data_IF_896874458772
#
_entry.id   IF_896874458772
#
_cell.length_a   1.000
_cell.length_b   1.000
_cell.length_c   1.000
_cell.angle_alpha   90.00
_cell.angle_beta   90.00
_cell.angle_gamma   90.00
#
_symmetry.space_group_name_H-M   'P 1'
#
loop_
_entity.id
_entity.type
_entity.pdbx_description
1 polymer ?
#
# COMPACT_ATOMS: atom_id res chain seq x y z
N UNK A 1 -30.06 44.48 13.62
CA UNK A 1 -29.53 45.11 13.15
C UNK A 1 -28.14 44.99 13.50
N UNK A 2 -27.04 45.74 12.28
CA UNK A 2 -25.90 45.61 12.27
C UNK A 2 -25.58 44.57 11.84
N UNK A 3 -24.98 43.68 10.57
CA UNK A 3 -25.06 44.22 9.49
C UNK A 3 -23.39 44.84 8.92
N UNK A 4 -22.79 43.61 8.25
CA UNK A 4 -21.44 43.53 7.77
C UNK A 4 -21.00 43.08 6.72
N UNK A 5 -21.59 42.67 5.25
CA UNK A 5 -20.43 41.72 4.18
C UNK A 5 -19.06 42.60 4.33
N UNK A 6 -18.37 41.24 4.55
CA UNK A 6 -16.73 41.56 2.95
C UNK A 6 -16.97 41.04 2.01
N UNK A 7 -16.62 41.66 1.13
CA UNK A 7 -16.56 40.24 -0.31
C UNK A 7 -15.04 40.51 -0.60
N UNK A 8 -14.45 39.62 -0.61
CA UNK A 8 -13.47 40.13 -1.36
C UNK A 8 -12.77 38.16 -2.27
N UNK A 9 -12.57 38.34 -3.28
CA UNK A 9 -11.89 39.36 -4.16
C UNK A 9 -10.89 38.40 -5.30
N UNK A 10 -11.38 37.98 -6.23
CA UNK A 10 -10.76 36.42 -7.17
C UNK A 10 -8.80 37.63 -7.26
N UNK A 11 -8.07 36.35 -7.24
CA UNK A 11 -6.87 36.82 -8.25
C UNK A 11 -7.08 35.01 -8.93
N UNK A 12 -6.76 34.85 -10.12
CA UNK A 12 -6.63 34.21 -10.89
C UNK A 12 -4.85 34.17 -11.65
N UNK A 13 -4.22 33.82 -11.06
CA UNK A 13 -2.88 33.63 -12.21
C UNK A 13 -2.41 32.71 -12.90
N UNK A 14 -2.35 32.40 -14.20
CA UNK A 14 -1.78 31.44 -14.96
C UNK A 14 -0.59 31.65 -15.34
N UNK A 15 0.45 31.38 -14.72
CA UNK A 15 1.90 31.00 -15.27
C UNK A 15 2.13 29.75 -16.20
N UNK A 16 2.09 29.91 -17.62
CA UNK A 16 2.44 28.73 -18.70
C UNK A 16 3.72 29.32 -18.74
N UNK A 17 4.97 28.25 -18.22
CA UNK A 17 6.47 28.31 -18.83
C UNK A 17 6.59 26.76 -20.02
N UNK A 18 7.08 27.16 -20.74
CA UNK A 18 7.18 26.11 -21.75
C UNK A 18 8.81 24.98 -20.84
N UNK A 19 8.83 23.71 -21.72
CA UNK A 19 9.93 22.66 -22.16
C UNK A 19 11.22 23.15 -23.05
N UNK A 20 12.33 22.88 -22.62
CA UNK A 20 13.11 22.31 -23.80
C UNK A 20 13.66 20.84 -23.64
N UNK A 21 13.50 19.87 -24.03
CA UNK A 21 14.40 18.94 -24.10
C UNK A 21 15.81 19.19 -24.83
N UNK A 22 16.57 18.85 -24.22
CA UNK A 22 17.87 18.26 -24.28
C UNK A 22 18.54 17.04 -24.75
N UNK A 23 19.11 16.41 -25.61
CA UNK A 23 19.95 14.89 -26.04
C UNK A 23 21.18 15.31 -25.96
N UNK A 24 21.83 14.25 -25.71
CA UNK A 24 22.90 14.41 -25.41
C UNK A 24 23.49 12.93 -24.89
N UNK A 25 23.73 11.94 -26.24
CA UNK A 25 24.68 10.52 -25.90
C UNK A 25 26.39 10.81 -26.09
N UNK A 26 26.96 10.45 -25.08
CA UNK A 26 28.23 9.89 -24.91
C UNK A 26 28.61 8.74 -24.42
N UNK A 27 28.78 7.22 -25.27
CA UNK A 27 29.42 6.37 -24.82
C UNK A 27 31.37 6.96 -25.21
N UNK A 28 32.26 6.40 -25.28
CA UNK A 28 32.51 4.91 -24.94
C UNK A 28 34.05 4.59 -23.98
N UNK A 29 34.44 3.60 -23.67
CA UNK A 29 34.56 2.31 -24.15
C UNK A 29 34.44 0.87 -23.58
N UNK A 30 34.56 -0.16 -24.35
CA UNK A 30 34.82 -1.83 -23.61
C UNK A 30 37.04 -1.92 -23.42
N UNK A 31 36.97 -2.75 -22.82
CA UNK A 31 38.23 -3.18 -23.01
C UNK A 31 37.67 -4.88 -22.61
N UNK A 32 38.46 -5.93 -23.13
CA UNK A 32 37.79 -7.11 -22.26
C UNK A 32 39.52 -7.58 -21.47
N UNK A 33 39.18 -8.43 -20.78
CA UNK A 33 40.04 -9.73 -20.43
C UNK A 33 39.18 -10.88 -19.89
N UNK A 34 38.95 -11.63 -21.04
CA UNK A 34 38.59 -13.38 -20.68
C UNK A 34 40.18 -14.54 -20.71
N UNK A 35 40.36 -14.59 -19.25
CA UNK A 35 41.06 -15.97 -19.31
C UNK A 35 40.55 -16.64 -18.35
N UNK A 36 39.91 -18.10 -17.93
CA UNK A 36 40.18 -19.37 -17.67
C UNK A 36 40.99 -20.53 -17.59
N UNK A 37 40.88 -21.27 -17.08
CA UNK A 37 40.42 -21.48 -15.56
C UNK A 37 41.96 -22.22 -14.98
N UNK A 38 41.43 -23.11 -14.04
CA UNK A 38 42.42 -24.22 -13.16
C UNK A 38 42.05 -24.54 -11.75
N UNK A 39 42.07 -25.77 -11.17
CA UNK A 39 41.74 -26.52 -10.20
C UNK A 39 40.97 -26.31 -8.99
N UNK A 40 40.19 -27.18 -9.17
CA UNK A 40 39.70 -27.77 -7.41
C UNK A 40 40.83 -28.83 -6.99
N UNK A 41 40.60 -29.10 -5.73
CA UNK A 41 39.49 -29.52 -4.90
C UNK A 41 39.57 -29.35 -3.51
N UNK A 42 39.41 -28.90 -2.45
CA UNK A 42 38.10 -29.74 -1.29
C UNK A 42 37.50 -29.68 -0.67
N UNK A 43 36.07 -29.33 -0.02
CA UNK A 43 35.41 -28.95 0.49
C UNK A 43 33.87 -29.36 0.70
N UNK A 44 33.26 -30.27 1.70
CA UNK A 44 31.90 -30.24 1.97
C UNK A 44 30.72 -29.71 2.22
N UNK A 45 29.89 -29.58 1.29
CA UNK A 45 28.44 -29.64 1.47
C UNK A 45 28.05 -28.97 2.40
N UNK A 46 26.99 -27.95 2.72
CA UNK A 46 25.67 -27.48 3.18
C UNK A 46 24.71 -26.79 2.04
N UNK A 47 23.74 -27.66 1.08
CA UNK A 47 22.39 -27.25 0.36
C UNK A 47 21.84 -26.31 0.79
N UNK A 48 21.79 -25.17 0.96
CA UNK A 48 21.21 -23.86 1.00
C UNK A 48 20.39 -23.71 -0.01
N UNK A 49 19.05 -24.49 -0.22
CA UNK A 49 18.06 -23.92 -1.69
C UNK A 49 17.49 -22.71 -1.31
N UNK A 50 18.93 -21.62 -2.11
CA UNK A 50 18.28 -20.54 -2.19
C UNK A 50 18.05 -20.58 -3.99
N UNK A 51 16.28 -21.55 -4.46
CA UNK A 51 15.96 -21.18 -5.19
C UNK A 51 14.99 -20.12 -5.18
N UNK A 52 15.99 -18.37 -5.91
CA UNK A 52 15.47 -17.33 -5.31
C UNK A 52 14.66 -17.25 -6.88
N UNK A 53 13.75 -16.52 -6.09
CA UNK A 53 12.33 -15.90 -6.95
C UNK A 53 12.50 -15.30 -7.59
N UNK A 54 12.39 -16.35 -9.27
CA UNK A 54 12.66 -16.11 -10.29
C UNK A 54 11.69 -14.45 -10.53
N UNK A 55 12.70 -13.45 -10.81
CA UNK A 55 12.34 -12.24 -10.69
C UNK A 55 11.55 -11.74 -12.50
N UNK A 56 10.16 -11.80 -12.04
CA UNK A 56 9.77 -11.69 -13.55
C UNK A 56 10.20 -10.83 -14.75
N UNK A 57 10.75 -10.89 -15.55
CA UNK A 57 11.38 -9.89 -16.12
C UNK A 57 10.37 -9.89 -17.21
N UNK A 58 9.91 -8.10 -17.30
CA UNK A 58 9.63 -7.38 -18.41
C UNK A 58 7.87 -7.19 -17.96
N UNK A 59 7.22 -7.86 -17.43
CA UNK A 59 5.36 -7.87 -17.31
C UNK A 59 5.30 -6.87 -16.83
N UNK A 60 5.51 -6.39 -14.97
CA UNK A 60 5.31 -5.45 -14.31
C UNK A 60 5.94 -3.99 -13.77
N UNK A 61 5.54 -3.11 -14.26
CA UNK A 61 6.25 -1.99 -13.63
C UNK A 61 7.29 -1.81 -12.40
N UNK A 62 8.37 -1.39 -12.29
CA UNK A 62 8.63 -1.60 -10.94
C UNK A 62 8.86 0.17 -10.04
N UNK A 63 8.68 -0.02 -9.15
CA UNK A 63 8.07 0.98 -8.14
C UNK A 63 9.52 1.75 -7.70
N UNK A 64 9.69 2.71 -6.99
CA UNK A 64 11.00 3.14 -6.42
C UNK A 64 11.24 2.15 -5.33
N UNK A 65 12.62 1.62 -4.89
CA UNK A 65 13.05 1.07 -3.52
C UNK A 65 13.42 2.78 -2.90
N UNK A 66 12.69 2.11 -1.66
CA UNK A 66 13.25 3.38 -0.41
C UNK A 66 13.20 2.64 0.57
N UNK A 67 13.70 3.08 1.49
CA UNK A 67 13.91 2.43 3.14
C UNK A 67 12.87 2.21 3.92
N UNK A 68 12.55 0.83 4.59
CA UNK A 68 11.55 0.37 5.14
C UNK A 68 12.65 0.96 6.63
N UNK A 69 11.74 1.73 7.71
CA UNK A 69 12.48 1.95 9.05
C UNK A 69 12.14 1.01 9.88
N UNK A 70 11.40 0.25 9.58
CA UNK A 70 11.12 -0.78 10.54
C UNK A 70 11.39 -2.31 10.60
N UNK A 71 12.11 -2.66 9.78
CA UNK A 71 12.57 -3.75 9.35
C UNK A 71 13.33 -4.70 10.22
N UNK A 72 14.36 -4.16 10.94
CA UNK A 72 15.30 -4.34 12.01
C UNK A 72 14.89 -4.46 13.16
N UNK A 73 13.96 -3.29 13.34
CA UNK A 73 13.45 -2.49 14.73
C UNK A 73 12.21 -2.58 15.40
N UNK A 74 11.47 -2.93 14.41
CA UNK A 74 10.04 -3.03 14.79
C UNK A 74 9.52 -4.43 15.07
N UNK A 75 8.32 -5.19 15.70
CA UNK A 75 7.94 -6.13 15.20
C UNK A 75 6.53 -6.91 14.50
N UNK A 76 7.29 -7.59 13.89
CA UNK A 76 5.88 -7.92 12.63
C UNK A 76 4.86 -8.12 13.20
N UNK A 77 3.28 -7.71 12.85
CA UNK A 77 2.10 -8.51 12.82
C UNK A 77 1.57 -9.66 11.72
N UNK A 78 2.55 -9.19 11.01
CA UNK A 78 2.23 -10.30 9.72
C UNK A 78 2.11 -9.86 8.86
N UNK A 79 2.32 -10.62 7.50
CA UNK A 79 2.28 -10.29 5.98
C UNK A 79 0.88 -10.70 5.09
N UNK A 80 0.55 -9.99 4.10
CA UNK A 80 -0.45 -10.07 3.21
C UNK A 80 0.23 -10.55 1.66
N UNK A 81 0.21 -10.92 0.99
CA UNK A 81 0.50 -11.22 -0.35
C UNK A 81 -0.78 -10.85 -0.96
N UNK A 82 -0.51 -9.53 -1.89
CA UNK A 82 -1.21 -8.82 -3.01
C UNK A 82 -0.89 -9.04 -4.29
N UNK A 83 -1.78 -9.20 -5.45
CA UNK A 83 -1.70 -9.58 -7.35
C UNK A 83 -2.32 -7.85 -7.50
N UNK A 84 -0.95 -6.96 -7.69
CA UNK A 84 -1.77 -5.73 -8.28
C UNK A 84 -1.65 -5.84 -9.66
N UNK A 85 -2.58 -5.34 -10.30
CA UNK A 85 -2.54 -5.82 -12.27
C UNK A 85 -1.67 -4.89 -13.00
N UNK A 86 -1.53 -3.76 -12.49
CA UNK A 86 0.02 -3.30 -13.45
C UNK A 86 1.49 -3.34 -12.60
N UNK A 87 1.23 -3.72 -10.92
CA UNK A 87 2.55 -4.09 -10.59
C UNK A 87 3.35 -5.37 -9.87
N UNK A 88 2.55 -6.45 -10.23
CA UNK A 88 2.64 -8.21 -10.21
C UNK A 88 2.46 -8.85 -8.93
N UNK A 89 3.01 -9.31 -8.05
CA UNK A 89 2.77 -9.90 -6.99
C UNK A 89 3.88 -8.54 -6.43
N UNK A 90 3.02 -8.59 -5.41
CA UNK A 90 3.51 -7.43 -4.43
C UNK A 90 3.28 -7.86 -2.14
N UNK A 91 4.44 -7.71 -1.43
CA UNK A 91 3.62 -7.81 -0.10
C UNK A 91 3.28 -6.67 1.03
N UNK A 92 2.47 -6.49 1.24
CA UNK A 92 1.98 -5.88 2.63
C UNK A 92 2.65 -6.58 4.00
N UNK A 93 3.58 -5.75 5.11
CA UNK A 93 4.08 -5.98 5.78
C UNK A 93 3.39 -4.88 7.30
N UNK A 94 2.93 -5.31 8.35
CA UNK A 94 2.56 -4.40 9.34
C UNK A 94 3.32 -4.69 10.33
N UNK A 95 3.13 -3.80 10.90
CA UNK A 95 4.38 -3.59 12.15
C UNK A 95 3.70 -2.43 12.75
N UNK A 96 4.71 -2.65 14.15
CA UNK A 96 4.44 -1.99 15.09
C UNK A 96 5.50 -1.33 15.77
N UNK A 97 6.10 -0.18 16.41
CA UNK A 97 7.41 0.08 16.76
C UNK A 97 6.95 -0.30 18.19
N UNK A 98 8.16 -0.97 18.45
CA UNK A 98 8.15 -1.65 20.18
C UNK A 98 9.15 -0.34 21.25
N UNK A 99 7.67 0.08 21.49
CA UNK A 99 8.07 1.09 22.68
C UNK A 99 7.92 0.91 23.91
N UNK A 100 9.10 0.57 24.35
CA UNK A 100 9.69 0.14 25.64
C UNK A 100 9.92 -1.34 26.24
N UNK A 101 10.88 -1.52 27.05
CA UNK A 101 11.35 -3.25 27.36
C UNK A 101 10.58 -2.97 28.33
N UNK A 102 9.10 -3.59 28.94
CA UNK A 102 8.37 -3.70 30.02
C UNK A 102 7.39 -4.60 30.27
N UNK A 103 6.95 -4.96 31.77
CA UNK A 103 5.66 -6.46 31.53
C UNK A 103 4.76 -6.49 30.82
N UNK A 104 4.74 -4.91 29.79
CA UNK A 104 3.20 -4.93 29.56
C UNK A 104 2.78 -5.55 28.08
N UNK A 105 1.68 -5.68 27.25
CA UNK A 105 1.83 -5.51 25.55
C UNK A 105 2.52 -5.05 25.24
N UNK A 106 3.15 -5.18 24.26
CA UNK A 106 4.26 -4.63 23.35
C UNK A 106 3.05 -3.32 22.57
N UNK A 107 3.08 -1.51 22.59
CA UNK A 107 2.98 -0.65 22.00
C UNK A 107 4.08 0.24 21.19
N UNK A 108 3.28 0.35 20.32
CA UNK A 108 3.89 1.77 19.36
C UNK A 108 3.51 1.84 18.25
N UNK A 109 3.93 2.77 17.95
CA UNK A 109 3.56 3.37 16.25
C UNK A 109 3.11 2.41 15.46
N UNK A 110 1.47 2.25 15.22
CA UNK A 110 1.20 1.29 14.28
C UNK A 110 1.50 1.99 12.66
N UNK A 111 2.40 0.83 11.65
CA UNK A 111 3.08 1.12 10.96
C UNK A 111 2.61 -0.33 9.99
N UNK A 112 2.75 0.30 8.12
CA UNK A 112 3.64 -0.78 7.65
C UNK A 112 4.22 -0.71 6.08
N UNK A 113 4.88 -1.51 5.37
CA UNK A 113 6.04 -1.87 4.52
C UNK A 113 4.92 -2.23 3.79
N UNK A 114 5.29 -1.49 2.14
CA UNK A 114 5.51 -2.57 1.01
C UNK A 114 6.30 -3.34 0.39
N UNK A 115 6.25 -4.35 -0.17
CA UNK A 115 7.38 -4.95 -0.90
C UNK A 115 7.26 -5.80 -2.28
N UNK A 116 7.69 -5.15 -3.05
CA UNK A 116 8.14 -5.58 -4.36
C UNK A 116 9.06 -6.49 -4.77
N UNK A 117 9.49 -7.56 -5.57
CA UNK A 117 10.47 -8.59 -5.29
C UNK A 117 11.25 -8.16 -4.33
N UNK A 118 11.18 -8.49 -2.65
CA UNK A 118 11.53 -8.26 -1.79
C UNK A 118 12.56 -7.37 -1.35
N UNK A 119 11.78 -6.17 -2.19
CA UNK A 119 12.53 -5.16 -1.64
C UNK A 119 11.66 -4.09 -1.13
N UNK A 120 11.41 -2.95 -0.57
CA UNK A 120 10.82 -1.95 0.35
C UNK A 120 10.41 -1.20 -0.40
N UNK A 121 9.27 -0.25 -1.02
CA UNK A 121 8.83 0.48 -2.28
C UNK A 121 8.18 1.30 -1.55
N UNK A 122 7.20 1.34 -0.40
CA UNK A 122 6.30 2.22 0.66
C UNK A 122 6.56 1.96 2.20
N UNK A 123 6.37 3.23 2.55
CA UNK A 123 6.34 2.86 3.84
C UNK A 123 5.00 3.83 4.20
N UNK A 124 4.71 3.45 5.68
CA UNK A 124 3.58 4.48 6.31
C UNK A 124 3.53 4.13 7.44
N UNK A 125 3.36 5.16 8.79
CA UNK A 125 3.00 5.06 10.04
C UNK A 125 2.18 5.65 10.34
N UNK A 126 1.54 5.53 11.53
CA UNK A 126 0.87 6.34 12.38
C UNK A 126 1.13 7.08 13.88
N UNK A 127 1.76 7.65 14.16
CA UNK A 127 2.54 8.70 15.36
C UNK A 127 1.52 8.10 16.59
N UNK A 128 0.20 8.08 16.37
CA UNK A 128 -1.25 8.29 17.58
C UNK A 128 -1.73 7.06 17.78
N UNK A 129 -1.28 5.62 17.49
CA UNK A 129 -1.84 4.63 17.79
C UNK A 129 -0.97 3.16 17.97
N UNK A 130 -1.01 2.33 19.11
CA UNK A 130 0.09 1.11 19.69
C UNK A 130 0.16 -0.11 18.72
N UNK A 131 -0.77 -0.48 17.95
CA UNK A 131 -1.58 -1.35 17.04
C UNK A 131 -2.32 -1.94 16.09
N UNK A 132 -1.16 -2.39 15.35
CA UNK A 132 -1.81 -2.65 13.41
C UNK A 132 -2.12 -4.23 13.47
N UNK A 133 -3.45 -4.21 13.03
CA UNK A 133 -3.76 -6.32 12.36
C UNK A 133 -4.87 -5.93 11.17
N UNK A 134 -4.23 -6.46 10.13
CA UNK A 134 -4.84 -6.88 9.11
C UNK A 134 -5.53 -7.57 8.43
N UNK A 135 -6.07 -8.55 7.82
CA UNK A 135 -6.57 -9.48 7.09
C UNK A 135 -7.59 -9.20 5.98
N UNK A 136 -7.48 -10.41 5.04
CA UNK A 136 -7.75 -10.52 3.87
C UNK A 136 -9.78 -10.57 3.96
N UNK A 137 -9.79 -10.72 4.93
CA UNK A 137 -11.03 -11.06 5.78
C UNK A 137 -11.98 -10.24 7.01
N UNK A 138 -12.65 -9.72 7.68
CA UNK A 138 -13.47 -9.30 8.35
C UNK A 138 -12.60 -9.66 9.60
N UNK A 139 -12.65 -8.88 10.80
CA UNK A 139 -11.73 -9.58 12.11
C UNK A 139 -13.12 -10.64 12.32
N UNK A 140 -12.58 -11.46 13.08
CA UNK A 140 -13.21 -12.82 13.73
C UNK A 140 -14.10 -12.44 14.66
N UNK A 141 -14.12 -11.68 15.50
CA UNK A 141 -15.32 -11.09 16.33
C UNK A 141 -16.73 -10.56 15.65
N UNK A 142 -17.76 -10.85 15.70
CA UNK A 142 -19.02 -10.73 14.85
C UNK A 142 -19.36 -9.29 14.77
N UNK A 143 -18.88 -8.69 13.39
CA UNK A 143 -19.13 -7.45 13.09
C UNK A 143 -20.07 -7.69 11.90
N UNK A 144 -20.89 -6.77 11.67
CA UNK A 144 -22.06 -6.73 10.67
C UNK A 144 -21.68 -6.33 9.02
N UNK A 145 -20.28 -6.15 9.02
CA UNK A 145 -19.90 -5.84 7.63
C UNK A 145 -20.00 -6.76 6.74
N UNK A 146 -20.39 -6.68 5.71
CA UNK A 146 -20.18 -7.87 4.64
C UNK A 146 -19.08 -8.03 4.32
N UNK A 147 -18.22 -8.41 4.03
CA UNK A 147 -16.74 -9.06 2.42
C UNK A 147 -16.99 -9.62 1.39
N UNK A 148 -17.22 -8.95 0.29
CA UNK A 148 -17.82 -9.58 -1.29
C UNK A 148 -16.75 -9.86 -1.79
N UNK A 149 -15.52 -10.31 -2.01
CA UNK A 149 -14.73 -10.13 -2.86
C UNK A 149 -14.98 -11.36 -4.29
N UNK A 150 -16.12 -11.04 -5.39
CA UNK A 150 -16.32 -12.17 -6.20
C UNK A 150 -15.14 -12.73 -7.10
N UNK A 151 -14.23 -11.60 -7.52
CA UNK A 151 -13.03 -11.93 -8.45
C UNK A 151 -11.96 -12.83 -7.59
N UNK A 152 -11.77 -12.96 -6.42
CA UNK A 152 -11.60 -13.91 -5.42
C UNK A 152 -10.62 -13.42 -4.77
N UNK A 153 -10.18 -11.95 -5.02
CA UNK A 153 -8.85 -11.22 -4.71
C UNK A 153 -9.55 -9.97 -3.54
N UNK A 154 -8.55 -9.26 -3.10
CA UNK A 154 -8.64 -8.07 -1.88
C UNK A 154 -8.03 -6.86 -2.67
N UNK A 155 -7.71 -6.85 -4.20
CA UNK A 155 -7.17 -6.40 -4.84
C UNK A 155 -8.14 -5.54 -6.20
N UNK A 156 -8.59 -4.65 -6.45
CA UNK A 156 -9.37 -4.62 -7.55
C UNK A 156 -8.73 -3.92 -9.06
N UNK A 157 -9.57 -3.54 -9.73
CA UNK A 157 -8.86 -3.59 -10.87
C UNK A 157 -7.97 -2.07 -11.76
N UNK A 158 -8.39 -1.27 -10.06
CA UNK A 158 -7.56 0.04 -10.47
C UNK A 158 -6.27 0.15 -9.54
N UNK A 159 -6.21 -1.34 -8.72
CA UNK A 159 -5.08 -1.39 -8.39
C UNK A 159 -5.13 -1.08 -6.91
N UNK A 160 -6.11 -0.63 -5.90
CA UNK A 160 -6.26 -0.58 -4.36
C UNK A 160 -6.24 -1.90 -4.03
N UNK A 161 -5.57 -1.94 -2.79
CA UNK A 161 -5.80 -2.59 -1.66
C UNK A 161 -6.71 -2.58 -0.44
N UNK A 162 -7.34 -4.01 -0.24
CA UNK A 162 -8.36 -3.79 0.71
C UNK A 162 -7.93 -4.65 1.34
N UNK A 163 -8.08 -3.78 3.02
CA UNK A 163 -7.26 -4.92 4.25
C UNK A 163 -8.66 -4.30 5.12
N UNK A 164 -8.92 -5.67 5.68
CA UNK A 164 -10.07 -5.78 7.14
C UNK A 164 -9.19 -5.15 8.19
N UNK A 165 -9.84 -4.31 9.02
CA UNK A 165 -9.32 -3.98 10.88
C UNK A 165 -10.87 -3.74 11.00
N UNK A 166 -10.85 -4.78 12.47
CA UNK A 166 -11.86 -4.59 13.43
C UNK A 166 -13.12 -3.69 13.02
N UNK A 167 -13.95 -4.39 12.70
CA UNK A 167 -14.81 -3.63 12.25
C UNK A 167 -15.13 -2.77 10.73
N UNK A 168 -14.51 -2.49 9.47
CA UNK A 168 -14.14 -1.75 8.64
C UNK A 168 -13.15 -1.99 7.58
N UNK A 169 -13.28 -0.99 7.40
CA UNK A 169 -11.98 -1.61 5.76
C UNK A 169 -10.86 -0.30 5.69
N UNK A 170 -9.57 -0.59 5.55
CA UNK A 170 -8.48 0.08 5.06
C UNK A 170 -8.14 -0.19 3.77
N UNK A 171 -8.35 0.70 3.27
CA UNK A 171 -7.93 1.24 1.39
C UNK A 171 -6.42 1.55 0.98
N UNK A 172 -6.07 0.94 0.60
CA UNK A 172 -3.85 1.06 0.26
C UNK A 172 -4.72 1.90 -1.31
N UNK A 173 -4.06 2.84 -1.23
CA UNK A 173 -3.82 3.36 -2.96
C UNK A 173 -2.71 3.21 -3.69
N UNK A 174 -2.35 2.91 -4.84
CA UNK A 174 -1.09 3.03 -5.38
C UNK A 174 -0.41 4.48 -5.64
N UNK A 175 0.61 4.55 -5.50
CA UNK A 175 1.15 5.71 -5.72
C UNK A 175 2.40 5.23 -6.90
N UNK A 176 3.53 6.40 -6.63
CA UNK A 176 4.50 6.28 -7.38
C UNK A 176 5.58 5.44 -6.30
N UNK A 177 5.90 5.99 -5.07
CA UNK A 177 6.11 5.61 -3.86
C UNK A 177 5.57 4.22 -3.38
N UNK A 178 5.01 3.59 -3.92
CA UNK A 178 4.05 2.38 -2.87
C UNK A 178 2.76 3.13 -3.12
N UNK A 179 1.79 2.01 -2.28
CA UNK A 179 0.63 2.49 -1.41
C UNK A 179 0.88 3.55 -0.49
N UNK A 180 -0.41 4.44 -0.42
CA UNK A 180 -0.83 5.46 0.91
C UNK A 180 -1.31 4.75 1.78
N UNK A 181 -2.11 5.29 3.12
CA UNK A 181 -3.21 5.02 3.42
C UNK A 181 -3.98 5.74 3.44
N UNK A 182 -4.36 7.26 2.94
CA UNK A 182 -5.70 7.88 2.83
C UNK A 182 -6.59 8.21 4.01
N UNK A 183 -6.09 8.66 5.43
CA UNK A 183 -6.86 8.04 6.35
C UNK A 183 -7.74 7.08 6.65
N UNK A 184 -7.65 5.68 5.86
CA UNK A 184 -8.22 4.85 6.40
C UNK A 184 -7.03 4.02 7.30
N UNK A 185 -6.19 4.05 7.64
CA UNK A 185 -5.40 3.51 8.90
C UNK A 185 -6.63 3.74 9.80
N UNK A 186 -6.25 2.52 11.07
CA UNK A 186 -7.56 2.51 12.42
C UNK A 186 -6.89 3.65 13.35
N UNK A 187 -5.63 4.10 13.02
CA UNK A 187 -5.13 5.84 13.46
C UNK A 187 -5.90 6.71 12.96
N UNK A 188 -6.66 7.55 13.58
CA UNK A 188 -7.37 8.22 13.05
C UNK A 188 -8.79 8.20 12.78
N UNK A 189 -9.81 8.61 11.82
CA UNK A 189 -11.05 7.89 11.77
C UNK A 189 -10.82 7.53 10.72
N UNK A 190 -10.87 6.55 10.59
CA UNK A 190 -11.21 5.47 9.79
C UNK A 190 -12.10 6.04 8.78
N UNK A 191 -12.26 6.25 7.89
CA UNK A 191 -13.42 6.92 6.28
C UNK A 191 -14.59 5.92 6.59
N UNK A 192 -13.81 4.45 6.55
CA UNK A 192 -14.66 3.29 5.73
C UNK A 192 -15.04 2.27 7.08
N UNK A 193 -15.28 2.71 8.48
CA UNK A 193 -15.43 2.09 9.80
C UNK A 193 -17.08 1.97 9.40
N UNK A 194 -17.37 0.44 10.06
CA UNK A 194 -19.02 0.21 9.65
C UNK A 194 -19.28 -0.07 7.96
N UNK A 195 -17.99 -0.62 7.37
CA UNK A 195 -18.86 -0.38 5.50
C UNK A 195 -18.36 -1.67 5.19
N UNK A 196 -19.41 -2.01 4.31
CA UNK A 196 -19.31 -2.99 3.60
C UNK A 196 -18.76 -3.21 2.20
N UNK A 197 -17.94 -4.39 1.87
CA UNK A 197 -17.20 -4.20 0.89
C UNK A 197 -17.67 -4.77 -0.39
N UNK A 198 -17.76 -4.82 -1.46
CA UNK A 198 -17.52 -5.65 -2.69
C UNK A 198 -17.04 -4.96 -4.17
N UNK A 199 -16.48 -6.40 -3.93
CA UNK A 199 -15.83 -6.03 -5.65
C UNK A 199 -16.47 -7.30 -6.36
N UNK A 200 -16.76 -7.12 -7.70
CA UNK A 200 -17.25 -7.53 -8.73
C UNK A 200 -16.34 -8.31 -9.58
N UNK A 201 -16.64 -9.32 -10.09
CA UNK A 201 -15.96 -10.18 -10.80
C UNK A 201 -14.93 -9.64 -11.75
N UNK A 202 -15.27 -8.47 -12.37
CA UNK A 202 -14.87 -7.54 -13.39
C UNK A 202 -13.28 -6.79 -12.52
N UNK A 203 -13.55 -6.66 -11.03
CA UNK A 203 -12.89 -5.80 -9.70
C UNK A 203 -13.23 -4.49 -9.77
N UNK A 204 -14.80 -4.30 -10.01
CA UNK A 204 -15.20 -2.78 -10.04
C UNK A 204 -15.30 -3.04 -8.39
N UNK A 205 -14.76 -1.89 -7.37
CA UNK A 205 -15.03 -1.95 -6.22
C UNK A 205 -16.00 -0.73 -5.61
N UNK A 206 -17.03 -1.21 -4.70
CA UNK A 206 -17.94 -0.15 -4.33
C UNK A 206 -17.63 -0.51 -2.30
N UNK A 207 -18.11 0.77 -1.82
CA UNK A 207 -18.32 0.29 -0.35
C UNK A 207 -19.67 0.89 0.17
N UNK A 208 -20.63 0.14 0.44
CA UNK A 208 -21.83 0.60 1.30
C UNK A 208 -21.36 1.10 2.66
N UNK A 209 -21.21 2.65 3.14
CA UNK A 209 -20.68 3.32 4.32
C UNK A 209 -22.26 3.73 4.97
N UNK A 210 -22.32 2.91 6.24
CA UNK A 210 -23.64 3.78 7.12
C UNK A 210 -22.94 4.67 7.96
N UNK A 211 -23.90 5.84 7.96
CA UNK A 211 -23.92 7.10 8.74
C UNK A 211 -25.00 7.30 9.42
N UNK A 212 -25.66 7.69 10.66
CA UNK A 212 -26.72 7.54 11.24
C UNK A 212 -27.77 6.58 10.95
N UNK A 213 -27.55 5.51 10.58
CA UNK A 213 -28.59 4.87 10.29
C UNK A 213 -28.81 4.74 8.69
N UNK A 214 -28.41 5.54 7.72
CA UNK A 214 -28.36 5.96 6.57
C UNK A 214 -27.28 5.35 6.01
N UNK A 215 -27.59 3.93 5.23
CA UNK A 215 -26.94 3.40 4.07
C UNK A 215 -26.62 4.62 2.44
N UNK A 216 -25.25 4.37 2.49
CA UNK A 216 -24.84 5.13 1.15
C UNK A 216 -24.02 4.14 0.14
N UNK A 217 -24.40 4.07 -0.74
CA UNK A 217 -23.69 3.58 -1.64
C UNK A 217 -22.03 4.72 -2.00
N UNK A 218 -21.04 4.30 -2.63
CA UNK A 218 -19.39 4.69 -2.85
C UNK A 218 -19.05 3.93 -3.76
N UNK A 219 -18.73 4.80 -4.92
CA UNK A 219 -18.29 3.76 -5.81
C UNK A 219 -17.03 5.18 -6.30
N UNK A 220 -15.69 4.39 -6.87
CA UNK A 220 -14.52 4.85 -7.06
C UNK A 220 -14.43 5.49 -7.99
N UNK A 221 -13.88 7.31 -7.99
CA UNK A 221 -14.30 7.91 -9.07
C UNK A 221 -12.65 7.96 -9.74
N UNK A 222 -11.83 7.35 -9.66
CA UNK A 222 -10.06 7.25 -10.54
C UNK A 222 -9.23 7.77 -9.06
N UNK A 223 -9.52 8.30 -7.98
CA UNK A 223 -9.25 8.64 -7.35
C UNK A 223 -9.76 8.29 -5.76
N UNK A 224 -11.28 8.47 -5.46
CA UNK A 224 -11.03 8.24 -4.61
C UNK A 224 -12.33 7.76 -4.00
N UNK A 225 -13.30 7.32 -3.12
CA UNK A 225 -14.61 6.84 -3.13
C UNK A 225 -15.63 7.99 -2.87
N UNK A 226 -16.42 8.31 -3.54
CA UNK A 226 -17.93 9.03 -3.50
C UNK A 226 -19.02 8.69 -3.63
N UNK A 227 -19.99 9.39 -3.30
CA UNK A 227 -21.35 8.85 -3.08
C UNK A 227 -21.96 8.69 -4.62
N UNK A 228 -22.96 7.77 -4.91
CA UNK A 228 -23.20 7.49 -5.81
C UNK A 228 -24.16 8.30 -5.44
N UNK A 229 -24.56 9.14 -7.28
CA UNK A 229 -25.97 9.79 -7.33
C UNK A 229 -26.80 8.75 -8.18
N UNK A 230 -27.95 9.66 -7.06
CA UNK A 230 -29.34 8.53 -7.16
C UNK A 230 -30.03 9.00 -8.46
#
# INVERSE_FOLDING_TARGET
MMDRSVMVGRFIVLAVVAVPLMVGCTEPPSDSTVVSPSAEPTGAAHSASSSGSASSSGKYQQLRVIDDPCHDYCVEGGSVEVKHPRYGPMTVVSYWDKRSEGDGPPRGNAAYALYQNDKPIGYVEDTDKDLLWFGTRPAESPTSESWNVENGSNVDKYGNVYLSYSGGVTVLTPTDQGYNSYNSMPSGVNAYRNTDLHITPEGEPTLTVEKNGKKTLMHWDGNQFVPQQA
#
